data_IF_161240493712
#
_entry.id   IF_161240493712
#
_cell.length_a   1.000
_cell.length_b   1.000
_cell.length_c   1.000
_cell.angle_alpha   90.00
_cell.angle_beta   90.00
_cell.angle_gamma   90.00
#
_symmetry.space_group_name_H-M   'P 1'
#
loop_
_entity.id
_entity.type
_entity.pdbx_description
1 polymer ?
#
# COMPACT_ATOMS: atom_id res chain seq x y z
N UNK A 1 10.75 -20.49 16.12
CA UNK A 1 9.78 -20.01 15.63
C UNK A 1 8.62 -20.46 15.24
N UNK A 2 7.24 -19.81 16.07
CA UNK A 2 6.04 -20.08 15.15
C UNK A 2 5.79 -20.76 13.97
N UNK A 3 4.96 -21.63 13.82
CA UNK A 3 4.91 -21.81 12.31
C UNK A 3 3.88 -20.51 11.65
N UNK A 4 3.22 -19.91 12.45
CA UNK A 4 2.80 -18.67 12.12
C UNK A 4 3.81 -17.47 11.95
N UNK A 5 4.67 -17.25 13.07
CA UNK A 5 5.98 -16.64 12.42
C UNK A 5 7.12 -16.54 11.57
N UNK A 6 7.06 -17.66 11.14
CA UNK A 6 7.39 -17.95 9.34
C UNK A 6 6.65 -17.82 8.32
N UNK A 7 5.72 -17.93 8.44
CA UNK A 7 4.50 -16.77 7.22
C UNK A 7 4.50 -15.50 7.24
N UNK A 8 4.47 -14.87 8.42
CA UNK A 8 4.36 -13.90 8.16
C UNK A 8 5.88 -13.27 8.00
N UNK A 9 7.05 -13.33 8.51
CA UNK A 9 8.37 -13.05 8.00
C UNK A 9 8.04 -13.20 6.17
N UNK A 10 8.14 -14.14 5.87
CA UNK A 10 7.78 -14.63 4.34
C UNK A 10 6.51 -13.23 3.86
N UNK A 11 5.07 -13.66 4.50
CA UNK A 11 4.50 -12.26 3.96
C UNK A 11 5.16 -10.77 3.39
N UNK A 12 6.07 -10.65 5.17
CA UNK A 12 6.62 -9.37 4.55
C UNK A 12 7.69 -8.87 3.80
N UNK A 13 9.03 -9.84 3.71
CA UNK A 13 9.47 -10.20 2.53
C UNK A 13 9.05 -10.35 1.49
N UNK A 14 7.98 -10.56 1.11
CA UNK A 14 7.35 -10.69 0.00
C UNK A 14 6.85 -9.10 -0.71
N UNK A 15 6.13 -8.54 0.55
CA UNK A 15 5.48 -7.20 0.78
C UNK A 15 7.01 -5.86 0.19
N UNK A 16 7.69 -5.99 0.96
CA UNK A 16 9.23 -5.59 0.70
C UNK A 16 9.72 -5.84 -0.78
N UNK A 17 10.09 -6.88 -1.18
CA UNK A 17 10.16 -7.33 -2.16
C UNK A 17 9.42 -6.66 -3.96
N UNK A 18 8.36 -6.85 -3.48
CA UNK A 18 7.52 -5.89 -4.57
C UNK A 18 7.46 -4.77 -4.09
N UNK A 19 7.22 -4.09 -3.61
CA UNK A 19 7.57 -2.97 -2.90
C UNK A 19 8.94 -1.84 -3.58
N UNK A 20 9.92 -2.46 -3.93
CA UNK A 20 11.15 -2.14 -4.46
C UNK A 20 11.06 -2.28 -5.91
N UNK A 21 10.10 -3.70 -6.38
CA UNK A 21 10.01 -3.41 -8.03
C UNK A 21 9.15 -2.27 -8.64
N UNK A 22 7.56 -2.52 -7.56
CA UNK A 22 6.71 -1.04 -7.51
C UNK A 22 7.53 0.20 -7.97
N UNK A 23 8.49 0.86 -6.61
CA UNK A 23 8.89 1.70 -6.60
C UNK A 23 9.23 2.31 -8.11
N UNK A 24 9.83 0.83 -8.51
CA UNK A 24 11.13 1.09 -9.97
C UNK A 24 10.44 1.26 -10.97
N UNK A 25 9.09 0.93 -10.98
CA UNK A 25 8.49 0.82 -12.26
C UNK A 25 7.75 2.33 -11.97
N UNK A 26 7.25 2.52 -11.43
CA UNK A 26 6.24 3.96 -11.32
C UNK A 26 7.07 4.91 -11.24
N UNK A 27 8.49 5.00 -10.72
CA UNK A 27 9.23 6.35 -11.05
C UNK A 27 9.83 6.46 -12.54
N UNK A 28 9.99 5.12 -12.74
CA UNK A 28 10.33 5.45 -14.59
C UNK A 28 9.19 5.22 -15.49
N UNK A 29 8.06 5.05 -15.10
CA UNK A 29 6.96 4.53 -16.02
C UNK A 29 5.49 5.28 -15.87
N UNK A 30 5.55 5.83 -14.58
CA UNK A 30 4.63 6.15 -13.85
C UNK A 30 3.37 5.41 -13.74
N UNK A 31 3.16 3.82 -13.77
CA UNK A 31 2.57 2.77 -14.15
C UNK A 31 2.57 2.01 -12.45
N UNK A 32 1.58 1.11 -11.99
CA UNK A 32 1.80 0.29 -11.38
C UNK A 32 1.01 -1.15 -12.25
N UNK A 33 1.74 -1.87 -12.58
CA UNK A 33 1.21 -3.44 -13.06
C UNK A 33 0.28 -4.18 -12.25
N UNK A 34 -0.68 -4.51 -13.14
CA UNK A 34 -2.22 -4.73 -12.28
C UNK A 34 -0.80 -7.03 -12.44
N UNK A 35 -0.53 -7.01 -13.31
CA UNK A 35 0.49 -8.24 -12.76
C UNK A 35 0.82 -8.24 -11.90
N UNK A 36 1.50 -7.17 -10.84
CA UNK A 36 2.21 -7.51 -9.51
C UNK A 36 1.80 -7.45 -8.79
N UNK A 37 0.55 -6.24 -8.91
CA UNK A 37 0.54 -5.51 -7.53
C UNK A 37 -1.04 -6.50 -7.31
N UNK A 38 -2.09 -7.20 -7.97
CA UNK A 38 -2.97 -8.22 -7.99
C UNK A 38 -2.50 -9.26 -7.52
N UNK A 39 -1.53 -10.31 -7.98
CA UNK A 39 -0.88 -11.32 -7.39
C UNK A 39 -0.36 -11.08 -6.24
N UNK A 40 0.18 -9.65 -5.84
CA UNK A 40 0.67 -9.81 -4.10
C UNK A 40 -0.12 -9.72 -3.67
N UNK A 41 -1.39 -8.91 -3.88
CA UNK A 41 -2.47 -9.04 -2.85
C UNK A 41 -3.16 -9.77 -2.49
N UNK A 42 -3.46 -11.11 -3.53
CA UNK A 42 -3.97 -12.46 -3.76
C UNK A 42 -3.09 -13.10 -2.30
N UNK A 43 -1.56 -13.30 -2.81
CA UNK A 43 -0.90 -13.28 -2.30
C UNK A 43 -0.57 -13.44 -0.97
N UNK A 44 -0.45 -12.22 -0.73
CA UNK A 44 -0.54 -11.66 0.85
C UNK A 44 -1.50 -12.62 1.51
N UNK A 45 -2.84 -11.91 1.00
CA UNK A 45 -4.30 -12.46 1.69
C UNK A 45 -3.95 -13.78 1.82
N UNK A 46 -3.81 -14.84 1.19
CA UNK A 46 -3.46 -16.22 1.57
C UNK A 46 -2.40 -16.97 2.32
N UNK A 47 -1.66 -15.58 2.64
CA UNK A 47 -0.61 -15.95 3.45
C UNK A 47 -1.18 -15.39 4.96
N UNK A 48 -1.33 -14.50 5.05
CA UNK A 48 -2.21 -14.07 6.18
C UNK A 48 -3.47 -15.24 6.33
N UNK A 49 -4.05 -15.72 5.86
CA UNK A 49 -4.87 -16.86 5.97
C UNK A 49 -4.55 -18.09 6.41
N UNK A 50 -3.01 -18.43 6.25
CA UNK A 50 -2.57 -19.37 6.46
C UNK A 50 -2.01 -19.37 7.86
N UNK A 51 -1.80 -17.89 8.14
CA UNK A 51 -0.85 -17.75 9.35
C UNK A 51 -2.10 -17.48 10.33
N UNK A 52 -3.38 -17.12 9.97
CA UNK A 52 -4.39 -17.42 10.94
C UNK A 52 -4.78 -18.80 11.27
N UNK A 53 -4.52 -19.68 10.42
CA UNK A 53 -5.29 -21.06 11.02
C UNK A 53 -3.98 -21.77 11.33
N UNK A 54 -2.77 -21.74 11.27
CA UNK A 54 -1.50 -21.84 11.91
C UNK A 54 -1.65 -21.19 13.15
N UNK A 55 -1.73 -20.32 13.78
CA UNK A 55 -2.20 -19.73 14.95
C UNK A 55 -3.08 -19.88 15.70
N UNK A 56 -4.09 -20.04 15.00
CA UNK A 56 -5.73 -20.54 15.68
C UNK A 56 -6.61 -19.30 15.76
N UNK A 57 -6.24 -18.43 15.51
CA UNK A 57 -6.25 -17.11 15.52
C UNK A 57 -6.77 -16.00 14.19
N UNK A 58 -8.11 -15.44 14.18
CA UNK A 58 -8.16 -14.59 12.61
C UNK A 58 -9.05 -13.21 13.27
N UNK A 59 -8.47 -12.91 13.75
CA UNK A 59 -8.70 -11.38 14.53
C UNK A 59 -7.60 -10.63 13.63
N UNK A 60 -6.21 -11.18 13.09
CA UNK A 60 -5.37 -10.25 12.19
C UNK A 60 -6.07 -10.22 11.47
N UNK A 61 -6.42 -11.40 10.50
CA UNK A 61 -7.03 -11.59 9.17
C UNK A 61 -7.83 -10.73 9.14
N UNK A 62 -9.02 -10.56 9.47
CA UNK A 62 -10.35 -9.51 9.89
C UNK A 62 -9.80 -7.97 9.37
N UNK A 63 -8.92 -8.02 10.33
CA UNK A 63 -8.55 -6.56 10.45
C UNK A 63 -7.48 -6.30 9.41
N UNK A 64 -6.66 -7.09 9.13
CA UNK A 64 -6.14 -7.37 7.38
C UNK A 64 -6.65 -6.83 6.19
N UNK A 65 -7.99 -7.35 6.18
CA UNK A 65 -9.23 -7.75 5.32
C UNK A 65 -10.08 -6.43 5.35
N UNK A 66 -10.66 -5.70 6.04
CA UNK A 66 -10.85 -4.40 6.66
C UNK A 66 -10.05 -3.21 5.95
N UNK A 67 -8.62 -3.62 6.57
CA UNK A 67 -7.69 -2.77 6.04
C UNK A 67 -7.36 -2.07 4.12
N UNK A 68 -7.59 -3.28 3.73
CA UNK A 68 -7.48 -3.71 2.73
C UNK A 68 -8.49 -2.94 1.65
N UNK A 69 -9.77 -3.46 2.42
CA UNK A 69 -11.08 -2.72 1.43
C UNK A 69 -11.03 -1.22 1.96
N UNK A 70 -11.00 -1.07 3.17
CA UNK A 70 -11.09 0.16 3.36
C UNK A 70 -10.03 1.27 2.48
N UNK A 71 -8.38 1.26 3.04
CA UNK A 71 -7.88 1.88 1.73
C UNK A 71 -8.57 1.85 0.22
N UNK A 72 -8.84 0.27 0.03
CA UNK A 72 -9.33 0.02 -1.24
C UNK A 72 -10.25 0.99 -1.68
N UNK A 73 -11.46 1.17 -0.86
CA UNK A 73 -12.31 2.29 -1.10
C UNK A 73 -12.41 3.83 -0.94
N UNK A 74 -11.68 4.38 -0.04
CA UNK A 74 -10.89 5.18 0.21
C UNK A 74 -10.19 6.01 -1.17
N UNK A 75 -9.33 5.35 -1.75
CA UNK A 75 -8.30 5.51 -2.87
C UNK A 75 -8.97 5.67 -3.99
N UNK A 76 -10.48 4.58 -3.83
CA UNK A 76 -10.93 4.69 -5.30
C UNK A 76 -11.90 5.62 -5.40
N UNK A 77 -12.53 6.18 -4.42
CA UNK A 77 -13.22 7.50 -3.77
C UNK A 77 -12.57 8.87 -4.54
N UNK A 78 -11.44 8.87 -4.16
CA UNK A 78 -10.27 9.63 -4.10
C UNK A 78 -10.04 10.11 -5.64
N UNK A 79 -9.86 8.66 -6.14
CA UNK A 79 -9.57 9.12 -8.24
C UNK A 79 -10.83 9.37 -8.63
N UNK A 80 -11.97 9.03 -7.90
CA UNK A 80 -13.64 9.31 -8.52
C UNK A 80 -13.90 10.77 -8.20
N UNK A 81 -13.25 11.38 -7.39
CA UNK A 81 -13.22 12.86 -6.81
C UNK A 81 -12.15 13.52 -7.71
N UNK A 82 -11.05 13.07 -8.23
CA UNK A 82 -9.59 13.71 -8.51
C UNK A 82 -9.13 12.78 -9.86
N UNK A 83 -9.38 12.29 -11.01
CA UNK A 83 -9.51 11.21 -11.93
C UNK A 83 -8.21 11.86 -12.32
N UNK A 84 -7.45 13.05 -12.56
CA UNK A 84 -6.59 13.32 -13.03
C UNK A 84 -5.10 13.09 -11.86
N UNK A 85 -5.56 13.37 -10.62
CA UNK A 85 -4.71 12.78 -9.84
C UNK A 85 -3.80 11.60 -9.61
N UNK A 86 -5.29 10.76 -9.39
CA UNK A 86 -4.74 9.45 -8.95
C UNK A 86 -5.20 8.35 -9.89
N UNK A 87 -3.51 7.05 -10.15
CA UNK A 87 -3.98 6.16 -11.34
C UNK A 87 -5.09 5.31 -10.60
N UNK A 88 -5.32 4.09 -11.80
CA UNK A 88 -6.28 3.04 -11.29
C UNK A 88 -5.16 1.91 -10.71
N UNK A 89 -3.91 1.90 -10.69
CA UNK A 89 -2.89 0.94 -9.82
C UNK A 89 -2.89 1.68 -8.72
N UNK A 90 -2.99 3.01 -8.08
CA UNK A 90 -2.28 3.12 -6.80
C UNK A 90 -3.87 3.03 -5.95
N UNK A 91 -5.07 2.69 -6.67
CA UNK A 91 -6.06 2.13 -5.95
C UNK A 91 -5.93 0.42 -5.40
N UNK A 92 -5.07 0.24 -6.41
CA UNK A 92 -5.09 -1.26 -6.48
C UNK A 92 -3.68 -1.87 -4.79
N UNK A 93 -2.78 -1.00 -5.42
CA UNK A 93 -1.90 -0.84 -4.10
C UNK A 93 -2.30 -0.51 -2.89
N UNK A 94 -3.02 0.12 -2.72
CA UNK A 94 -4.09 0.78 -1.39
C UNK A 94 -4.36 -0.13 -0.47
N UNK A 95 -5.02 -1.46 -1.63
CA UNK A 95 -5.62 -2.87 -0.88
C UNK A 95 -4.23 -3.47 -0.44
N UNK A 96 -3.45 -3.74 -1.14
CA UNK A 96 -1.92 -4.46 -1.00
C UNK A 96 -1.40 -4.27 0.63
N UNK A 97 -1.35 -2.74 0.35
CA UNK A 97 -0.65 -1.82 2.02
C UNK A 97 -1.25 -1.86 3.12
N UNK A 98 -3.24 -1.85 2.25
CA UNK A 98 -3.90 -1.85 3.74
C UNK A 98 -3.91 -3.53 4.48
N UNK A 99 -3.88 -4.14 3.91
CA UNK A 99 -3.77 -5.68 4.59
C UNK A 99 -2.68 -5.36 4.72
N UNK A 100 -1.57 -5.20 4.81
CA UNK A 100 -0.28 -5.18 5.41
C UNK A 100 -0.42 -4.61 6.60
N UNK A 101 -0.69 -3.10 6.90
CA UNK A 101 -1.05 -2.24 7.65
C UNK A 101 -2.06 -2.90 8.77
N UNK A 102 -3.12 -3.36 8.25
CA UNK A 102 -4.32 -3.63 8.88
C UNK A 102 -3.97 -4.92 9.80
N UNK A 103 -3.12 -5.58 9.14
CA UNK A 103 -2.80 -6.69 10.16
C UNK A 103 -2.02 -6.49 11.59
N UNK A 104 -1.23 -5.14 11.15
CA UNK A 104 -0.29 -4.95 12.52
C UNK A 104 -1.39 -4.35 13.78
N UNK A 105 -2.69 -3.06 13.07
CA UNK A 105 -3.31 -2.44 13.59
C UNK A 105 -3.83 -1.26 12.77
N UNK A 106 -4.98 -0.80 14.00
CA UNK A 106 -5.49 0.81 13.04
C UNK A 106 -4.70 1.84 13.18
N UNK A 107 -4.01 1.38 14.33
CA UNK A 107 -2.96 2.46 14.32
C UNK A 107 -1.58 2.74 13.41
N UNK A 108 -1.50 1.53 12.79
CA UNK A 108 -0.26 1.42 12.24
C UNK A 108 -1.13 1.70 10.57
N UNK A 109 -2.18 1.41 10.33
CA UNK A 109 -2.97 1.65 9.46
C UNK A 109 -3.14 3.21 8.98
N UNK A 110 -3.84 3.75 10.00
CA UNK A 110 -3.96 5.53 10.18
C UNK A 110 -2.07 6.12 9.81
N UNK A 111 -1.57 5.74 10.28
CA UNK A 111 0.04 6.34 10.31
C UNK A 111 0.57 6.22 9.33
N UNK A 112 0.72 5.09 8.79
CA UNK A 112 0.59 4.24 7.30
C UNK A 112 0.07 5.45 6.28
N UNK A 113 -1.22 5.18 6.25
CA UNK A 113 -2.47 5.96 5.38
C UNK A 113 -1.74 7.80 5.39
N UNK A 114 -1.53 8.07 6.66
CA UNK A 114 -1.60 9.65 6.87
C UNK A 114 -0.30 9.96 6.49
N UNK A 115 1.02 9.01 6.96
CA UNK A 115 2.38 8.80 6.01
C UNK A 115 2.24 9.66 4.56
N UNK A 116 1.46 8.84 4.14
CA UNK A 116 1.59 8.45 2.65
C UNK A 116 1.02 10.01 1.76
N UNK A 117 -0.37 10.43 2.46
CA UNK A 117 -0.47 11.72 2.19
C UNK A 117 0.64 12.82 2.15
N UNK A 118 1.04 12.84 3.66
CA UNK A 118 1.91 14.12 3.98
C UNK A 118 3.35 13.97 3.11
N UNK A 119 3.96 12.68 2.72
CA UNK A 119 4.72 12.94 1.77
C UNK A 119 4.52 12.96 0.39
N UNK A 120 3.67 12.08 0.03
CA UNK A 120 3.01 12.56 -1.68
C UNK A 120 2.46 14.35 -1.63
N UNK A 121 1.76 14.82 -0.27
CA UNK A 121 1.87 15.92 -1.19
C UNK A 121 2.79 17.17 -0.87
N UNK A 122 4.18 16.60 0.18
CA UNK A 122 4.85 17.46 0.20
C UNK A 122 5.67 17.21 -1.07
N UNK A 123 5.84 16.18 -1.66
CA UNK A 123 6.11 16.14 -3.07
C UNK A 123 5.65 16.69 -4.29
N UNK A 124 4.39 16.69 -4.07
CA UNK A 124 3.26 17.09 -5.43
C UNK A 124 4.03 19.28 -5.10
N UNK A 125 3.73 19.11 -3.70
CA UNK A 125 4.02 20.73 -3.66
C UNK A 125 5.16 21.06 -3.97
N UNK A 126 6.67 20.60 -3.94
CA UNK A 126 7.74 20.76 -4.47
C UNK A 126 7.57 20.74 -6.00
N UNK A 127 7.04 19.91 -6.72
CA UNK A 127 7.18 19.93 -8.12
C UNK A 127 6.39 20.87 -8.77
N UNK A 128 5.17 21.42 -7.98
CA UNK A 128 4.49 22.70 -8.61
C UNK A 128 5.34 24.08 -8.37
N UNK A 129 5.94 24.29 -6.98
CA UNK A 129 7.08 24.85 -6.54
C UNK A 129 7.99 25.14 -7.65
N UNK A 130 8.33 24.13 -7.72
CA UNK A 130 9.76 24.02 -8.52
C UNK A 130 9.36 24.66 -10.34
N UNK A 131 7.99 24.54 -10.56
CA UNK A 131 7.76 24.27 -11.73
C UNK A 131 8.08 23.03 -12.84
N UNK A 132 8.24 22.36 -11.93
CA UNK A 132 8.64 20.87 -12.61
C UNK A 132 7.35 20.18 -13.00
N UNK A 133 5.86 20.14 -12.01
CA UNK A 133 4.64 20.13 -12.68
C UNK A 133 3.89 20.92 -12.91
N UNK A 134 2.87 20.47 -13.66
CA UNK A 134 1.10 21.22 -13.57
C UNK A 134 0.39 21.20 -12.55
N UNK A 135 -1.18 21.48 -12.77
CA UNK A 135 -2.14 20.54 -12.01
C UNK A 135 -2.64 19.43 -13.10
N UNK A 136 -2.07 19.40 -14.37
CA UNK A 136 -2.33 18.39 -15.03
C UNK A 136 -1.66 17.07 -15.26
N UNK A 137 -0.18 17.58 -14.97
CA UNK A 137 0.60 16.59 -14.48
C UNK A 137 0.40 15.32 -13.80
N UNK A 138 0.64 13.85 -14.08
CA UNK A 138 0.31 13.16 -13.27
C UNK A 138 1.23 12.65 -12.84
N UNK A 139 1.51 12.56 -11.27
CA UNK A 139 2.55 12.41 -10.56
C UNK A 139 2.15 11.04 -9.74
N UNK A 140 3.48 10.48 -9.39
CA UNK A 140 3.51 9.30 -9.17
C UNK A 140 3.92 8.83 -7.79
N UNK A 141 2.74 8.13 -7.18
CA UNK A 141 2.42 8.98 -5.81
C UNK A 141 2.38 7.50 -5.17
N UNK A 142 2.62 6.19 -6.09
CA UNK A 142 2.91 4.98 -5.82
C UNK A 142 4.13 4.79 -4.53
N UNK A 143 5.64 5.50 -5.05
CA UNK A 143 6.36 5.49 -4.22
C UNK A 143 6.05 5.92 -2.55
N UNK A 144 5.30 6.97 -2.37
CA UNK A 144 5.25 7.98 -1.48
C UNK A 144 4.26 7.05 -0.70
N UNK A 145 3.05 6.19 -1.30
CA UNK A 145 2.19 5.05 -0.37
C UNK A 145 2.80 4.26 0.35
N UNK A 146 4.20 3.82 -0.83
CA UNK A 146 4.93 2.14 -0.18
C UNK A 146 5.78 2.87 0.90
N UNK A 147 6.74 4.51 0.57
CA UNK A 147 7.42 5.02 1.48
C UNK A 147 6.54 4.57 3.12
N UNK A 148 5.03 5.72 2.66
CA UNK A 148 4.36 5.64 4.18
C UNK A 148 3.84 5.04 4.73
N UNK A 149 3.58 3.68 4.07
CA UNK A 149 2.92 2.33 4.56
C UNK A 149 4.48 1.52 5.60
N UNK A 150 5.63 1.78 4.98
CA UNK A 150 6.55 1.02 6.04
C UNK A 150 6.76 1.79 7.04
N UNK A 151 6.80 3.45 7.04
CA UNK A 151 7.17 4.37 8.15
C UNK A 151 6.40 3.89 8.77
N UNK A 152 4.78 3.74 8.26
CA UNK A 152 3.80 3.83 9.88
C UNK A 152 3.85 2.57 10.54
N UNK A 153 4.81 1.06 9.92
CA UNK A 153 4.89 0.17 10.52
C UNK A 153 6.13 -0.05 11.52
N UNK A 154 6.52 1.05 10.89
CA UNK A 154 8.33 0.90 11.90
C UNK A 154 8.29 2.16 12.84
N UNK A 155 7.14 3.32 13.07
CA UNK A 155 6.71 3.65 13.74
C UNK A 155 6.73 3.44 15.45
#
# INVERSE_FOLDING_TARGET
MSGSDAVLAVAHAGVFAVSLILIRIDIRDHRLPDAIVLPASLGLAALLALAAVTAGDAEPLGRAAAGGLGLFAFYFALRGLFPSGLGGGDVKLAALLGQLLGLHGWTDLAAGAAAAFVLGGIHATVMLATGRASRDTHIAFGPWMIVGAWAGLLA
#
